data_IF_390957876397
#
_entry.id   IF_390957876397
#
_cell.length_a   1.000
_cell.length_b   1.000
_cell.length_c   1.000
_cell.angle_alpha   90.00
_cell.angle_beta   90.00
_cell.angle_gamma   90.00
#
_symmetry.space_group_name_H-M   'P 1'
#
loop_
_entity.id
_entity.type
_entity.pdbx_description
1 polymer ?
#
# COMPACT_ATOMS: atom_id res chain seq x y z
N UNK A 1 -1.47 14.14 -2.30
CA UNK A 1 -3.10 13.87 -1.95
C UNK A 1 -3.50 12.28 -1.63
N UNK A 2 -2.93 11.11 -1.70
CA UNK A 2 -3.50 10.35 -1.06
C UNK A 2 -2.63 10.21 0.25
N UNK A 3 -1.29 10.67 0.37
CA UNK A 3 -0.88 11.19 2.00
C UNK A 3 -2.06 11.43 2.40
N UNK A 4 -2.25 13.11 2.15
CA UNK A 4 -3.34 13.72 2.47
C UNK A 4 -4.54 12.47 3.21
N UNK A 5 -4.76 11.89 2.97
CA UNK A 5 -6.39 10.96 2.40
C UNK A 5 -5.63 10.08 3.94
N UNK A 6 -4.88 9.08 3.71
CA UNK A 6 -4.17 8.56 4.73
C UNK A 6 -4.21 8.98 6.19
N UNK A 7 -3.72 10.55 5.82
CA UNK A 7 -3.06 11.01 7.15
C UNK A 7 -4.61 12.10 7.99
N UNK A 8 -5.19 12.23 6.55
CA UNK A 8 -6.61 12.57 7.58
C UNK A 8 -7.29 11.35 7.87
N UNK A 9 -7.47 10.70 7.62
CA UNK A 9 -7.94 9.07 8.18
C UNK A 9 -7.30 8.76 9.09
N UNK A 10 -6.04 8.74 9.68
CA UNK A 10 -5.60 8.49 10.50
C UNK A 10 -5.81 9.33 12.09
N UNK A 11 -6.56 8.68 13.22
CA UNK A 11 -6.67 9.03 13.95
C UNK A 11 -5.09 8.98 15.08
N UNK A 12 -5.12 8.81 16.52
CA UNK A 12 -3.82 8.33 17.26
C UNK A 12 -3.91 6.55 17.10
N UNK A 13 -4.68 6.39 16.55
CA UNK A 13 -4.77 4.76 16.04
C UNK A 13 -3.59 4.26 16.10
N UNK A 14 -3.04 2.78 16.76
CA UNK A 14 -2.05 2.46 16.29
C UNK A 14 -1.73 1.88 15.21
N UNK A 15 -1.09 1.97 14.09
CA UNK A 15 -0.84 1.16 12.76
C UNK A 15 -0.91 2.35 11.75
N UNK A 16 -1.31 3.17 12.09
CA UNK A 16 -1.97 4.58 11.36
C UNK A 16 -0.72 5.63 10.98
N UNK A 17 -0.31 6.46 9.90
CA UNK A 17 0.54 6.96 9.39
C UNK A 17 0.70 8.55 10.60
N UNK A 18 -0.05 8.62 11.04
CA UNK A 18 -0.14 9.52 12.73
C UNK A 18 0.38 8.74 13.11
N UNK A 19 0.41 7.69 13.65
CA UNK A 19 0.82 6.79 14.82
C UNK A 19 2.51 7.35 14.79
N UNK A 20 3.01 6.29 13.46
CA UNK A 20 4.17 6.34 13.12
C UNK A 20 5.21 7.65 13.12
N UNK A 21 4.34 9.09 12.58
CA UNK A 21 4.79 9.97 12.60
C UNK A 21 5.33 10.88 14.48
N UNK A 22 4.44 10.40 15.48
CA UNK A 22 4.44 10.72 16.38
C UNK A 22 5.44 9.63 16.85
N UNK A 23 5.57 8.30 16.90
CA UNK A 23 6.66 7.15 17.37
C UNK A 23 7.72 7.79 16.99
N UNK A 24 7.96 8.02 15.96
CA UNK A 24 9.24 8.07 15.29
C UNK A 24 10.10 9.64 15.32
N UNK A 25 8.88 10.49 16.06
CA UNK A 25 9.20 11.75 16.39
C UNK A 25 9.27 12.33 15.19
N UNK A 26 9.01 12.33 13.93
CA UNK A 26 8.90 13.17 12.45
C UNK A 26 8.30 14.23 12.96
N UNK A 27 8.41 15.64 13.09
CA UNK A 27 7.67 16.36 13.84
C UNK A 27 7.29 17.43 12.24
N UNK A 28 8.36 17.26 11.39
CA UNK A 28 8.12 18.16 9.99
C UNK A 28 6.96 17.45 9.15
N UNK A 29 6.56 16.28 9.30
CA UNK A 29 5.44 15.68 8.33
C UNK A 29 4.28 15.80 9.44
N UNK A 30 3.40 16.50 8.45
CA UNK A 30 2.39 17.09 8.76
C UNK A 30 1.46 17.03 7.41
N UNK A 31 -0.23 17.29 7.69
CA UNK A 31 -0.97 17.11 6.64
C UNK A 31 -1.13 17.82 5.88
N UNK A 32 -0.42 19.15 5.89
CA UNK A 32 -0.06 19.63 4.60
C UNK A 32 1.02 19.56 3.88
N UNK A 33 0.92 18.92 2.87
CA UNK A 33 2.65 18.68 3.04
C UNK A 33 3.38 19.57 2.54
N UNK A 34 4.44 20.28 3.22
CA UNK A 34 4.97 21.55 3.10
C UNK A 34 6.59 21.21 2.81
N UNK A 35 6.62 19.45 3.36
CA UNK A 35 8.30 19.22 3.21
C UNK A 35 8.15 17.68 2.80
N UNK A 36 7.79 17.68 1.37
CA UNK A 36 7.64 16.52 0.39
C UNK A 36 8.85 15.41 0.76
N UNK A 37 9.77 15.75 0.62
CA UNK A 37 10.79 14.75 0.93
C UNK A 37 10.68 14.08 2.49
N UNK A 38 10.10 14.19 3.20
CA UNK A 38 10.00 13.95 4.43
C UNK A 38 8.72 13.24 4.67
N UNK A 39 7.70 13.95 3.93
CA UNK A 39 6.22 12.96 4.18
C UNK A 39 6.40 11.61 3.30
N UNK A 40 7.20 11.60 2.25
CA UNK A 40 7.78 10.34 1.28
C UNK A 40 8.59 9.89 2.00
N UNK A 41 9.25 9.99 2.60
CA UNK A 41 10.34 9.16 3.53
C UNK A 41 9.25 8.35 4.68
N UNK A 42 8.26 9.13 5.47
CA UNK A 42 8.04 8.46 6.30
C UNK A 42 6.79 7.10 5.52
N UNK A 43 6.28 7.60 4.41
CA UNK A 43 5.35 6.65 4.14
C UNK A 43 5.97 5.56 3.16
N UNK A 44 7.40 6.05 2.50
CA UNK A 44 8.27 4.27 2.32
C UNK A 44 8.69 3.47 3.63
N UNK A 45 8.42 4.52 4.72
CA UNK A 45 8.81 3.70 5.74
C UNK A 45 8.20 2.83 6.54
N UNK A 46 6.95 3.72 6.79
CA UNK A 46 5.66 2.53 6.82
C UNK A 46 5.38 1.84 6.03
N UNK A 47 4.80 1.98 4.66
CA UNK A 47 4.81 0.96 3.41
C UNK A 47 5.88 -0.23 3.75
N UNK A 48 7.16 -0.45 3.78
CA UNK A 48 7.68 -1.10 4.04
C UNK A 48 7.99 -2.04 5.10
N UNK A 49 7.32 -1.44 6.55
CA UNK A 49 7.22 -2.08 7.66
C UNK A 49 5.64 -2.86 7.06
N UNK A 50 5.10 -2.41 6.76
CA UNK A 50 3.69 -3.18 6.55
C UNK A 50 3.77 -4.33 5.40
N UNK A 51 4.64 -3.99 4.59
CA UNK A 51 5.08 -5.12 3.56
C UNK A 51 6.08 -6.11 4.06
N UNK A 52 6.65 -5.83 5.19
CA UNK A 52 7.32 -7.26 6.11
C UNK A 52 5.94 -7.58 6.87
N UNK A 53 5.45 -6.85 7.72
CA UNK A 53 4.14 -7.78 8.49
C UNK A 53 3.26 -8.79 8.00
N UNK A 54 3.00 -8.14 6.31
CA UNK A 54 1.84 -9.06 5.44
C UNK A 54 2.80 -9.88 4.89
N UNK A 55 4.17 -10.20 4.72
CA UNK A 55 4.68 -11.10 4.38
C UNK A 55 5.67 -12.47 5.73
N UNK A 56 5.36 -11.68 6.97
CA UNK A 56 5.49 -12.74 7.76
C UNK A 56 4.39 -12.92 8.28
N UNK A 57 3.02 -12.44 8.18
CA UNK A 57 1.88 -13.15 7.87
C UNK A 57 1.59 -14.53 7.01
N UNK A 58 2.05 -14.08 5.69
CA UNK A 58 1.47 -14.81 4.77
C UNK A 58 2.41 -16.17 4.54
N UNK A 59 3.67 -15.73 5.07
CA UNK A 59 4.62 -16.75 5.18
C UNK A 59 4.60 -17.83 6.36
N UNK A 60 3.00 -17.46 7.47
CA UNK A 60 3.05 -18.11 8.65
C UNK A 60 4.85 -17.97 10.12
N UNK A 61 5.09 -16.97 9.45
CA UNK A 61 6.41 -16.38 10.42
C UNK A 61 5.94 -15.07 11.60
N UNK A 62 6.49 -15.68 12.57
CA UNK A 62 6.99 -14.64 14.26
C UNK A 62 8.17 -13.38 13.57
N UNK A 63 8.88 -13.95 13.30
CA UNK A 63 10.05 -13.08 13.39
C UNK A 63 10.71 -12.87 12.06
N UNK A 64 11.52 -12.07 11.44
CA UNK A 64 12.36 -12.18 10.13
C UNK A 64 13.30 -13.51 10.02
N UNK A 65 13.65 -13.73 11.12
CA UNK A 65 15.02 -14.81 11.47
C UNK A 65 13.92 -16.16 11.55
N UNK A 66 12.71 -16.00 11.16
CA UNK A 66 12.01 -17.22 10.88
C UNK A 66 12.14 -17.80 10.46
N UNK A 67 11.80 -19.71 9.86
CA UNK A 67 11.56 -20.23 8.77
C UNK A 67 9.43 -20.19 8.45
N UNK A 68 9.56 -20.11 6.82
CA UNK A 68 8.46 -19.92 6.51
C UNK A 68 7.60 -21.56 6.55
N UNK A 69 6.59 -21.64 7.08
CA UNK A 69 5.60 -22.82 7.29
C UNK A 69 4.94 -22.68 5.97
N UNK A 70 4.24 -21.89 5.83
CA UNK A 70 3.24 -21.37 4.49
C UNK A 70 3.95 -21.11 3.22
N UNK A 71 3.07 -21.58 2.24
CA UNK A 71 3.73 -21.28 1.14
C UNK A 71 5.07 -21.51 0.92
N UNK A 72 5.78 -22.94 0.98
CA UNK A 72 6.58 -22.79 0.81
C UNK A 72 6.70 -24.04 -0.26
N UNK A 73 8.17 -23.52 -1.59
CA UNK A 73 8.54 -24.22 -2.33
C UNK A 73 8.31 -26.05 -2.36
N UNK A 74 7.58 -26.63 -2.94
CA UNK A 74 7.93 -28.36 -3.53
C UNK A 74 9.02 -28.91 -3.60
N UNK A 75 9.64 -29.75 -3.31
CA UNK A 75 10.91 -30.08 -3.85
C UNK A 75 10.95 -30.03 -5.02
N UNK A 76 10.24 -30.72 -5.61
CA UNK A 76 10.53 -30.75 -7.22
C UNK A 76 10.20 -29.73 -8.16
N UNK A 77 9.60 -28.59 -7.33
CA UNK A 77 8.84 -27.14 -8.22
C UNK A 77 9.68 -26.85 -8.76
N UNK A 78 9.25 -26.44 -10.74
CA UNK A 78 9.37 -25.80 -11.33
C UNK A 78 9.39 -23.99 -10.52
N UNK A 79 10.71 -23.34 -10.08
CA UNK A 79 10.72 -22.15 -9.37
C UNK A 79 9.73 -21.31 -9.92
N UNK A 80 9.96 -20.81 -11.35
CA UNK A 80 9.05 -19.58 -11.78
C UNK A 80 7.30 -20.04 -11.81
N UNK A 81 7.59 -21.62 -11.92
CA UNK A 81 5.70 -21.31 -11.92
C UNK A 81 5.15 -21.31 -10.61
N UNK A 82 6.05 -22.35 -9.39
CA UNK A 82 5.44 -21.42 -8.16
C UNK A 82 5.88 -20.03 -7.49
N UNK A 83 7.14 -19.34 -8.16
CA UNK A 83 7.01 -17.84 -7.95
C UNK A 83 5.79 -17.43 -8.36
N UNK A 84 5.45 -17.26 -9.39
CA UNK A 84 4.01 -17.09 -10.23
C UNK A 84 2.88 -16.87 -9.39
N UNK A 85 2.77 -18.32 -8.96
CA UNK A 85 1.90 -18.79 -8.21
C UNK A 85 1.19 -18.52 -6.81
N UNK A 86 2.59 -18.00 -6.09
CA UNK A 86 2.74 -17.66 -4.88
C UNK A 86 2.75 -16.18 -4.62
N UNK A 87 3.25 -15.26 -6.00
CA UNK A 87 3.32 -14.03 -6.21
C UNK A 87 1.44 -13.62 -6.17
N UNK A 88 0.90 -14.17 -7.27
CA UNK A 88 -0.13 -14.03 -7.75
C UNK A 88 -1.38 -14.14 -6.44
N UNK A 89 -1.43 -15.24 -5.60
CA UNK A 89 -1.93 -15.43 -4.01
C UNK A 89 -1.50 -14.22 -3.37
N UNK A 90 -0.17 -14.22 -2.99
CA UNK A 90 0.01 -12.64 -2.05
C UNK A 90 -0.59 -11.50 -2.43
N UNK A 91 -0.90 -11.32 -4.00
CA UNK A 91 -1.25 -9.92 -4.53
C UNK A 91 -2.93 -10.13 -4.53
N UNK A 92 -3.06 -11.03 -4.74
CA UNK A 92 -4.94 -11.15 -4.85
C UNK A 92 -4.90 -11.14 -2.65
N UNK A 93 -4.67 -11.90 -1.60
CA UNK A 93 -4.96 -11.72 -0.45
C UNK A 93 -4.64 -10.42 -0.12
N UNK A 94 -3.09 -9.59 -0.07
CA UNK A 94 -3.07 -7.85 0.31
C UNK A 94 -3.10 -7.24 -0.94
N UNK A 95 -3.38 -6.95 -2.25
CA UNK A 95 -3.99 -5.86 -2.70
C UNK A 95 -4.97 -5.44 -3.75
N UNK A 96 -5.39 -6.82 -3.99
CA UNK A 96 -6.91 -7.03 -4.31
C UNK A 96 -8.53 -7.44 -3.78
N UNK A 97 -7.75 -8.13 -2.56
CA UNK A 97 -8.71 -8.35 -1.75
C UNK A 97 -9.74 -7.66 -1.52
N UNK A 98 -11.59 -7.34 -1.59
CA UNK A 98 -12.70 -6.60 -1.83
C UNK A 98 -12.71 -6.18 -0.22
N UNK A 99 -13.01 -5.66 0.45
CA UNK A 99 -13.40 -6.03 2.36
C UNK A 99 -15.17 -6.65 1.81
N UNK A 100 -15.33 -8.11 2.22
CA UNK A 100 -16.31 -8.46 2.29
C UNK A 100 -17.37 -7.43 3.28
N UNK A 101 -18.08 -7.49 2.58
CA UNK A 101 -19.14 -6.37 3.33
C UNK A 101 -20.14 -7.16 4.72
N UNK A 102 -19.35 -8.09 5.29
CA UNK A 102 -20.50 -9.39 6.58
C UNK A 102 -18.84 -9.42 7.41
N UNK A 103 -19.32 -8.59 8.46
CA UNK A 103 -19.49 -8.69 9.85
C UNK A 103 -19.93 -8.31 10.54
N UNK A 104 -20.63 -8.93 11.62
CA UNK A 104 -21.59 -8.35 12.93
C UNK A 104 -20.51 -7.95 14.19
N UNK A 105 -20.50 -7.12 14.67
CA UNK A 105 -20.42 -6.60 16.47
C UNK A 105 -18.87 -5.65 16.29
N UNK A 106 -19.05 -4.44 16.50
CA UNK A 106 -19.13 -3.51 17.08
C UNK A 106 -17.43 -3.30 18.01
N UNK A 107 -16.68 -4.12 18.05
CA UNK A 107 -15.13 -4.36 18.13
C UNK A 107 -14.61 -4.57 17.10
N UNK A 108 -14.41 -5.52 16.46
CA UNK A 108 -14.45 -6.15 15.18
C UNK A 108 -14.33 -4.46 13.82
N UNK A 109 -15.02 -3.76 14.30
CA UNK A 109 -15.39 -2.67 13.31
C UNK A 109 -13.58 -1.39 13.55
N UNK A 110 -13.12 -1.78 14.84
CA UNK A 110 -12.00 -0.52 14.75
C UNK A 110 -11.12 -1.38 14.11
N UNK A 111 -10.83 -2.97 14.13
CA UNK A 111 -9.51 -3.45 13.94
C UNK A 111 -9.62 -4.07 12.25
N UNK A 112 -11.22 -4.11 12.18
CA UNK A 112 -11.42 -3.98 10.50
C UNK A 112 -11.08 -2.51 10.20
N UNK A 113 -11.05 -1.20 10.32
CA UNK A 113 -10.73 0.02 9.63
C UNK A 113 -9.12 0.29 9.46
N UNK A 114 -8.55 -0.57 11.19
CA UNK A 114 -7.12 -0.69 10.65
C UNK A 114 -6.91 -1.90 9.96
N UNK A 115 -7.36 -2.65 9.55
CA UNK A 115 -6.84 -3.57 8.35
C UNK A 115 -7.39 -2.91 7.40
N UNK A 116 -8.70 -2.08 7.18
CA UNK A 116 -8.87 -1.97 5.56
C UNK A 116 -7.68 -0.17 5.27
N UNK A 117 -7.69 0.43 6.49
CA UNK A 117 -6.37 1.26 6.31
C UNK A 117 -4.87 0.79 5.89
N UNK A 118 -4.37 -0.44 6.49
CA UNK A 118 -3.03 -0.99 6.34
C UNK A 118 -3.12 -2.04 4.97
N UNK A 119 -4.38 -2.60 4.09
CA UNK A 119 -4.29 -2.72 2.84
C UNK A 119 -4.25 -1.53 1.77
N UNK A 120 -5.31 -0.62 2.23
CA UNK A 120 -4.71 0.84 1.43
C UNK A 120 -3.89 1.00 1.36
N UNK A 121 -2.80 1.57 2.02
CA UNK A 121 -1.76 1.74 2.32
C UNK A 121 -0.78 0.72 1.41
N UNK A 122 -0.37 -0.50 1.58
CA UNK A 122 -0.02 -1.14 1.22
C UNK A 122 -0.33 -1.02 -0.42
N UNK A 123 -1.49 -1.19 -1.01
CA UNK A 123 -1.91 -0.90 -2.05
C UNK A 123 -1.19 0.55 -2.76
N UNK A 124 -1.61 1.71 -2.23
CA UNK A 124 -0.47 2.80 -2.45
C UNK A 124 1.24 3.12 -2.74
N UNK A 125 1.55 2.06 -1.48
CA UNK A 125 3.18 2.23 -1.81
C UNK A 125 3.61 1.20 -2.43
N UNK A 126 2.74 0.20 -3.09
CA UNK A 126 3.39 -1.03 -4.03
C UNK A 126 3.07 0.30 -5.91
N UNK A 127 1.89 0.83 -5.82
CA UNK A 127 1.98 1.46 -6.28
C UNK A 127 2.95 2.67 -6.85
N UNK A 128 3.38 3.39 -5.68
CA UNK A 128 4.42 4.20 -5.62
C UNK A 128 5.72 3.98 -6.33
N UNK A 129 5.71 2.42 -5.64
CA UNK A 129 6.80 1.96 -5.89
C UNK A 129 7.64 1.34 -7.32
N UNK A 130 6.23 0.83 -7.77
CA UNK A 130 6.36 0.48 -9.39
C UNK A 130 6.46 1.94 -10.10
N UNK A 131 5.65 2.92 -9.40
CA UNK A 131 5.68 4.00 -10.28
C UNK A 131 7.91 4.58 -10.69
N UNK A 132 7.68 4.77 -9.20
CA UNK A 132 9.40 5.25 -8.81
C UNK A 132 10.35 3.99 -9.96
N UNK A 133 10.08 3.29 -10.30
CA UNK A 133 11.02 2.11 -10.79
C UNK A 133 10.59 2.36 -12.17
N UNK A 134 8.99 2.37 -12.63
CA UNK A 134 9.28 2.86 -14.07
C UNK A 134 9.57 4.11 -14.28
N UNK A 135 9.68 5.25 -13.87
CA UNK A 135 10.38 6.24 -14.07
C UNK A 135 12.15 6.02 -14.20
N UNK A 136 12.62 5.40 -13.17
CA UNK A 136 13.72 5.03 -13.16
C UNK A 136 14.31 4.37 -14.87
N UNK A 137 13.66 3.36 -14.61
CA UNK A 137 13.93 2.72 -16.09
C UNK A 137 13.67 3.38 -17.53
N UNK A 138 12.39 4.34 -16.99
CA UNK A 138 12.11 5.21 -18.52
C UNK A 138 11.26 3.73 -19.10
N UNK A 139 10.58 3.32 -18.26
CA UNK A 139 9.27 2.52 -19.22
C UNK A 139 8.44 3.27 -19.32
N UNK A 140 7.90 3.79 -20.52
CA UNK A 140 6.82 4.74 -21.09
C UNK A 140 5.48 3.69 -20.59
N UNK A 141 5.22 2.65 -21.20
CA UNK A 141 4.43 1.83 -21.21
C UNK A 141 3.62 1.42 -19.37
N UNK A 142 4.47 1.20 -19.13
CA UNK A 142 4.33 0.88 -17.23
C UNK A 142 4.26 1.55 -17.11
N UNK A 143 4.38 3.23 -17.04
CA UNK A 143 4.01 4.64 -16.35
C UNK A 143 2.70 5.10 -17.12
N UNK A 144 2.38 4.43 -18.60
CA UNK A 144 0.65 4.79 -18.86
C UNK A 144 -0.34 3.48 -18.18
N UNK A 145 0.43 2.71 -17.62
CA UNK A 145 -0.58 1.54 -17.49
C UNK A 145 -1.04 1.96 -15.42
N UNK A 146 0.17 2.38 -15.03
CA UNK A 146 -0.13 2.90 -13.54
C UNK A 146 -0.97 4.25 -13.66
N UNK A 147 -0.58 5.30 -14.56
CA UNK A 147 -1.50 6.10 -15.01
C UNK A 147 -2.83 5.73 -14.89
N UNK A 148 -3.55 4.95 -15.84
CA UNK A 148 -4.67 4.78 -16.25
C UNK A 148 -5.52 4.02 -14.72
N UNK A 149 -4.47 3.14 -13.45
CA UNK A 149 -4.78 2.49 -12.56
C UNK A 149 -5.18 4.15 -11.57
N UNK A 150 -3.95 4.87 -11.44
CA UNK A 150 -4.54 6.57 -10.81
C UNK A 150 -5.49 7.08 -11.23
N UNK A 151 -5.60 7.44 -12.38
CA UNK A 151 -6.89 8.41 -13.19
C UNK A 151 -8.23 7.57 -12.21
N UNK A 152 -8.58 5.96 -12.67
CA UNK A 152 -9.39 5.46 -12.06
C UNK A 152 -10.08 5.58 -10.25
N UNK A 153 -8.74 5.61 -9.48
CA UNK A 153 -9.01 6.11 -8.39
C UNK A 153 -9.21 7.50 -7.82
N UNK A 154 -8.81 8.84 -8.99
CA UNK A 154 -9.01 10.00 -8.36
C UNK A 154 -10.31 10.27 -9.08
N UNK A 155 -10.75 9.61 -10.20
CA UNK A 155 -11.90 10.07 -10.45
C UNK A 155 -13.36 9.15 -9.13
N UNK A 156 -12.61 8.26 -9.16
CA UNK A 156 -14.06 8.16 -7.46
C UNK A 156 -13.67 8.39 -6.61
N UNK A 157 -12.97 9.16 -6.00
CA UNK A 157 -13.39 10.38 -4.83
C UNK A 157 -13.56 11.71 -5.31
N UNK A 158 -14.50 11.98 -4.44
CA UNK A 158 -15.40 13.57 -4.60
C UNK A 158 -14.19 14.54 -3.88
N UNK A 159 -14.11 15.30 -5.22
CA UNK A 159 -13.13 16.63 -4.72
C UNK A 159 -11.62 16.33 -5.29
N UNK A 160 -11.04 15.45 -5.70
CA UNK A 160 -10.17 14.88 -6.69
C UNK A 160 -10.20 15.14 -8.54
N UNK A 161 -11.46 15.43 -8.85
CA UNK A 161 -11.29 15.41 -10.21
C UNK A 161 -10.18 16.02 -10.99
N UNK A 162 -9.98 17.16 -10.19
CA UNK A 162 -9.15 18.52 -11.16
C UNK A 162 -7.38 17.78 -11.53
N UNK A 163 -7.22 16.82 -10.30
CA UNK A 163 -6.11 16.00 -10.86
C UNK A 163 -6.43 14.75 -11.68
N UNK A 164 -7.27 14.29 -11.71
CA UNK A 164 -7.76 13.03 -13.00
C UNK A 164 -7.84 14.00 -13.99
N UNK A 165 -8.12 15.17 -14.45
CA UNK A 165 -8.23 16.34 -15.96
C UNK A 165 -7.04 16.56 -15.82
N UNK A 166 -6.02 16.81 -15.41
CA UNK A 166 -4.60 16.78 -15.03
C UNK A 166 -3.60 16.21 -15.38
N UNK A 167 -3.87 14.93 -15.05
CA UNK A 167 -3.51 13.42 -15.72
C UNK A 167 -4.23 13.24 -17.21
N UNK A 168 -5.73 13.28 -17.14
CA UNK A 168 -5.99 12.98 -19.11
C UNK A 168 -5.17 14.16 -19.77
N UNK A 169 -5.55 15.28 -19.66
CA UNK A 169 -4.26 16.09 -20.36
C UNK A 169 -3.17 16.10 -20.36
N UNK A 170 -2.38 15.75 -19.32
CA UNK A 170 -0.76 15.25 -19.46
C UNK A 170 -0.59 13.71 -19.89
N UNK A 171 -1.93 13.39 -20.90
CA UNK A 171 -1.28 12.04 -21.54
C UNK A 171 -1.95 11.99 -23.43
N UNK A 172 -2.37 13.70 -23.28
CA UNK A 172 -2.58 13.85 -24.64
C UNK A 172 -1.51 14.67 -25.13
#
# INVERSE_FOLDING_TARGET
LVFKMLYKNSGRAKGTLRFFQEKLQRRNVTQDIKHYEECEQLFISVGKSYTLAALLHFFCMSEVDDRPQENIPPHDADYQQYFDTVLDKFVNEYLLSKPDSQSNQTLDEQLDQIKEYSLCLLRLFFILKSLKDAVKLGDGDQLATIRKVLLKHFKSHSGHNTYAIEMLISIL
#
